data_IF_846100860902
#
_entry.id   IF_846100860902
#
_cell.length_a   1.000
_cell.length_b   1.000
_cell.length_c   1.000
_cell.angle_alpha   90.00
_cell.angle_beta   90.00
_cell.angle_gamma   90.00
#
_symmetry.space_group_name_H-M   'P 1'
#
loop_
_entity.id
_entity.type
_entity.pdbx_description
1 polymer ?
#
# COMPACT_ATOMS: atom_id res chain seq x y z
N UNK A 1 -10.75 -39.09 9.12
CA UNK A 1 -9.93 -38.56 9.92
C UNK A 1 -9.63 -36.89 8.71
N UNK A 2 -10.47 -36.31 9.82
CA UNK A 2 -10.33 -34.50 9.30
C UNK A 2 -9.11 -33.98 8.67
N UNK A 3 -9.70 -33.58 7.67
CA UNK A 3 -9.02 -32.74 6.25
C UNK A 3 -8.35 -31.44 6.45
N UNK A 4 -7.80 -31.08 7.82
CA UNK A 4 -6.87 -30.12 8.41
C UNK A 4 -5.96 -30.53 9.33
N UNK A 5 -4.50 -30.59 8.68
CA UNK A 5 -3.72 -30.61 9.73
C UNK A 5 -3.54 -29.89 10.67
N UNK A 6 -3.62 -29.99 12.06
CA UNK A 6 -3.16 -29.35 12.89
C UNK A 6 -1.81 -29.32 13.69
N UNK A 7 -0.95 -28.49 14.21
CA UNK A 7 -0.05 -28.49 14.91
C UNK A 7 -0.20 -28.80 16.17
N UNK A 8 0.55 -29.25 17.08
CA UNK A 8 0.50 -29.64 18.24
C UNK A 8 0.69 -28.61 19.16
N UNK A 9 -0.73 -28.58 20.12
CA UNK A 9 -0.75 -27.04 20.73
C UNK A 9 -0.02 -26.91 22.15
N UNK A 10 0.30 -25.82 22.59
CA UNK A 10 0.91 -25.91 23.84
C UNK A 10 0.29 -27.01 25.13
N UNK A 11 -0.70 -27.37 25.04
CA UNK A 11 -1.43 -27.86 25.98
C UNK A 11 -1.04 -29.47 25.44
N UNK A 12 -1.33 -30.02 24.22
CA UNK A 12 -0.98 -31.29 23.68
C UNK A 12 0.58 -31.55 23.87
N UNK A 13 1.56 -30.33 24.04
CA UNK A 13 2.84 -30.45 24.38
C UNK A 13 3.52 -31.10 25.97
N UNK A 14 2.86 -30.00 26.78
CA UNK A 14 2.44 -30.39 28.49
C UNK A 14 1.74 -31.94 28.51
N UNK A 15 0.52 -32.03 27.75
CA UNK A 15 0.69 -33.51 27.55
C UNK A 15 1.89 -34.78 27.94
N UNK A 16 2.32 -34.67 26.53
CA UNK A 16 3.54 -34.92 26.17
C UNK A 16 4.84 -35.33 27.59
N UNK A 17 5.09 -33.94 27.36
CA UNK A 17 6.01 -33.78 28.52
C UNK A 17 5.92 -35.13 29.53
N UNK A 18 4.58 -34.62 30.39
CA UNK A 18 4.56 -35.69 31.79
C UNK A 18 4.17 -37.15 31.23
N UNK A 19 3.99 -37.40 30.03
CA UNK A 19 4.23 -38.89 29.59
C UNK A 19 5.12 -39.14 29.27
N UNK A 20 5.96 -38.56 28.67
CA UNK A 20 7.46 -38.76 28.97
C UNK A 20 8.51 -39.37 29.82
N UNK A 21 8.12 -37.99 30.81
CA UNK A 21 8.46 -38.81 32.25
C UNK A 21 7.84 -40.32 33.19
N UNK A 22 6.32 -39.84 33.15
CA UNK A 22 5.80 -41.49 33.40
C UNK A 22 6.16 -42.27 32.33
N UNK A 23 7.36 -42.42 31.35
CA UNK A 23 7.85 -43.77 30.40
C UNK A 23 6.75 -44.10 29.56
N UNK A 24 5.29 -43.54 29.38
CA UNK A 24 4.51 -43.96 28.84
C UNK A 24 4.54 -43.82 27.61
N UNK A 25 4.21 -44.99 26.49
CA UNK A 25 4.79 -45.74 24.98
C UNK A 25 4.01 -44.48 24.25
N UNK A 26 4.74 -43.91 23.01
CA UNK A 26 4.58 -43.16 22.04
C UNK A 26 3.28 -43.79 21.24
N UNK A 27 2.90 -45.55 21.13
CA UNK A 27 1.77 -45.32 20.42
C UNK A 27 0.33 -45.11 21.18
N UNK A 28 0.62 -45.10 22.36
CA UNK A 28 -0.64 -44.47 23.77
C UNK A 28 -0.70 -42.89 23.27
N UNK A 29 0.50 -42.57 23.39
CA UNK A 29 -0.04 -40.75 23.49
C UNK A 29 -0.43 -40.38 22.25
N UNK A 30 0.11 -41.54 21.25
CA UNK A 30 -0.67 -41.12 19.55
C UNK A 30 -2.11 -41.02 19.50
N UNK A 31 -2.67 -42.00 20.60
CA UNK A 31 -3.62 -42.93 20.46
C UNK A 31 -4.78 -41.79 21.26
N UNK A 32 -4.37 -41.57 22.25
CA UNK A 32 -4.83 -40.73 23.47
C UNK A 32 -5.06 -39.26 22.93
N UNK A 33 -4.27 -38.62 22.20
CA UNK A 33 -3.92 -37.57 21.25
C UNK A 33 -4.48 -37.29 20.18
N UNK A 34 -5.22 -38.72 19.50
CA UNK A 34 -5.59 -38.79 18.24
C UNK A 34 -4.48 -38.43 17.42
N UNK A 35 -3.59 -38.05 17.10
CA UNK A 35 -2.39 -37.89 16.31
C UNK A 35 -1.68 -39.42 15.33
N UNK A 36 -1.32 -39.26 14.55
CA UNK A 36 -0.60 -39.86 13.67
C UNK A 36 1.14 -40.34 14.82
N UNK A 37 1.32 -41.75 15.10
CA UNK A 37 2.48 -42.29 16.24
C UNK A 37 3.71 -41.31 14.94
N UNK A 38 4.35 -41.25 14.31
CA UNK A 38 5.06 -40.29 13.19
C UNK A 38 5.20 -39.16 13.43
N UNK A 39 4.00 -38.27 13.91
CA UNK A 39 4.20 -36.79 14.74
C UNK A 39 4.80 -36.51 15.60
N UNK A 40 3.77 -37.43 17.19
CA UNK A 40 4.49 -37.59 18.20
C UNK A 40 6.10 -37.88 18.41
N UNK A 41 6.56 -38.99 17.50
CA UNK A 41 7.92 -39.00 17.07
C UNK A 41 9.26 -37.88 16.77
N UNK A 42 8.28 -37.26 15.89
CA UNK A 42 8.89 -36.44 15.03
C UNK A 42 9.03 -35.22 15.80
N UNK A 43 7.91 -34.92 16.75
CA UNK A 43 8.21 -33.84 17.63
C UNK A 43 8.96 -34.46 18.77
N UNK A 44 9.27 -35.22 19.57
CA UNK A 44 9.76 -35.60 20.63
C UNK A 44 11.40 -35.32 19.89
N UNK A 45 11.32 -36.09 18.71
CA UNK A 45 13.21 -35.96 18.07
C UNK A 45 13.49 -34.56 17.84
N UNK A 46 12.73 -34.00 17.26
CA UNK A 46 12.76 -32.24 16.75
C UNK A 46 12.26 -31.59 17.79
N UNK A 47 12.31 -31.48 18.79
CA UNK A 47 12.16 -30.40 19.94
C UNK A 47 12.99 -30.76 21.27
N UNK A 48 13.99 -32.18 21.00
CA UNK A 48 14.41 -32.40 22.24
C UNK A 48 15.60 -30.94 22.61
N UNK A 49 15.61 -30.52 24.19
CA UNK A 49 16.12 -29.99 24.76
C UNK A 49 17.71 -30.42 25.11
N UNK A 50 18.33 -29.89 24.70
CA UNK A 50 19.92 -30.56 24.90
C UNK A 50 21.21 -29.36 25.32
N UNK A 51 21.48 -29.10 26.59
CA UNK A 51 22.79 -28.00 26.52
C UNK A 51 23.99 -28.51 27.14
N UNK A 52 25.12 -28.24 26.80
CA UNK A 52 26.09 -29.09 27.06
C UNK A 52 27.18 -28.61 28.27
N UNK A 53 26.45 -27.76 28.65
CA UNK A 53 26.96 -26.83 29.76
C UNK A 53 25.90 -27.33 31.23
N UNK A 54 24.87 -28.38 30.68
CA UNK A 54 23.62 -28.89 31.75
C UNK A 54 22.98 -30.31 31.40
N UNK A 55 24.16 -30.92 31.37
CA UNK A 55 24.01 -32.08 30.76
C UNK A 55 22.95 -33.14 31.62
N UNK A 56 22.51 -32.43 32.88
CA UNK A 56 21.51 -33.37 33.48
C UNK A 56 20.12 -32.56 33.17
N UNK A 57 19.69 -32.12 32.65
CA UNK A 57 18.87 -30.78 31.88
C UNK A 57 18.21 -31.50 30.43
N UNK A 58 19.11 -32.23 29.76
CA UNK A 58 18.89 -32.73 29.00
C UNK A 58 17.18 -34.17 28.68
N UNK A 59 16.27 -33.69 27.58
CA UNK A 59 14.82 -33.78 27.69
C UNK A 59 13.98 -33.21 26.66
N UNK A 60 12.72 -33.84 27.06
CA UNK A 60 11.64 -32.95 26.40
C UNK A 60 11.00 -32.26 27.28
N UNK A 61 10.79 -30.82 27.41
CA UNK A 61 9.91 -29.79 28.12
C UNK A 61 8.82 -29.49 26.24
N UNK A 62 7.62 -29.72 27.17
CA UNK A 62 6.76 -28.71 26.51
C UNK A 62 6.97 -27.47 26.19
N UNK A 63 6.67 -26.33 26.99
CA UNK A 63 7.47 -24.66 27.08
C UNK A 63 8.20 -24.86 26.08
N UNK A 64 9.49 -25.65 26.14
CA UNK A 64 10.90 -25.46 25.79
C UNK A 64 10.40 -25.97 24.00
N UNK A 65 9.77 -27.18 23.62
CA UNK A 65 9.69 -27.64 22.68
C UNK A 65 8.59 -26.65 22.08
N UNK A 66 7.58 -25.95 22.15
CA UNK A 66 6.71 -24.85 21.81
C UNK A 66 7.79 -23.63 21.32
N UNK A 67 8.88 -23.17 21.91
CA UNK A 67 9.65 -22.24 21.88
C UNK A 67 10.24 -22.55 20.09
N UNK A 68 11.15 -23.91 20.99
CA UNK A 68 11.85 -24.09 19.45
C UNK A 68 11.24 -24.25 18.32
N UNK A 69 10.07 -25.21 18.29
CA UNK A 69 9.39 -25.27 16.84
C UNK A 69 9.05 -23.46 16.84
N UNK A 70 8.67 -22.47 17.22
CA UNK A 70 7.87 -21.30 16.76
C UNK A 70 9.19 -20.59 16.45
N UNK A 71 10.36 -20.57 16.87
CA UNK A 71 11.68 -20.41 15.88
C UNK A 71 12.68 -20.76 14.89
N UNK A 72 12.06 -22.04 14.69
CA UNK A 72 12.77 -22.94 13.38
C UNK A 72 11.50 -22.25 12.60
N UNK A 73 10.35 -22.16 12.79
CA UNK A 73 9.33 -21.71 12.32
C UNK A 73 9.36 -19.98 11.69
N UNK A 74 10.04 -19.57 12.72
CA UNK A 74 10.41 -17.95 12.93
C UNK A 74 11.62 -17.77 11.46
N UNK A 75 12.79 -18.96 11.53
CA UNK A 75 13.75 -18.90 10.42
C UNK A 75 13.42 -19.14 9.33
N UNK A 76 12.60 -20.02 9.12
CA UNK A 76 12.02 -20.54 7.78
C UNK A 76 10.81 -19.80 7.06
N UNK A 77 10.55 -18.50 7.51
CA UNK A 77 9.97 -17.30 6.98
C UNK A 77 10.82 -17.06 5.48
N UNK A 78 9.67 -17.31 4.78
CA UNK A 78 10.34 -16.52 3.57
C UNK A 78 11.27 -15.22 3.49
N UNK A 79 10.55 -14.38 4.09
CA UNK A 79 11.31 -13.14 3.82
C UNK A 79 12.66 -13.06 4.72
N UNK A 80 12.68 -13.82 5.81
CA UNK A 80 13.95 -14.15 6.72
C UNK A 80 15.06 -15.46 5.36
N UNK A 81 14.09 -16.14 4.83
CA UNK A 81 15.21 -17.14 4.40
C UNK A 81 15.47 -16.72 2.93
N UNK A 82 15.00 -15.61 2.19
CA UNK A 82 15.57 -15.25 0.92
C UNK A 82 16.02 -13.22 1.61
N UNK A 83 17.09 -13.17 1.52
CA UNK A 83 16.93 -11.54 1.90
C UNK A 83 17.54 -10.83 0.90
N UNK A 84 17.47 -11.24 -0.38
CA UNK A 84 17.49 -9.92 -1.89
C UNK A 84 15.82 -9.86 -1.71
N UNK A 85 14.82 -10.69 -1.44
CA UNK A 85 13.42 -10.79 -1.75
C UNK A 85 13.45 -9.59 -0.40
N UNK A 86 14.05 -10.03 0.79
CA UNK A 86 13.32 -8.91 2.02
C UNK A 86 13.79 -7.66 1.48
N UNK A 87 14.88 -7.26 1.02
CA UNK A 87 15.71 -5.95 0.86
C UNK A 87 14.61 -5.50 0.02
N UNK A 88 14.18 -5.92 -1.61
CA UNK A 88 13.47 -5.39 -2.36
C UNK A 88 12.27 -5.28 -1.72
N UNK A 89 11.85 -5.85 -1.24
CA UNK A 89 9.99 -5.64 -0.58
C UNK A 89 10.31 -4.28 0.84
N UNK A 90 10.83 -4.49 1.68
CA UNK A 90 11.17 -3.28 2.24
C UNK A 90 11.59 -2.31 1.52
N UNK A 91 12.74 -1.39 0.87
CA UNK A 91 12.47 -0.27 0.34
C UNK A 91 11.27 -0.21 -0.96
N UNK A 92 10.37 -1.28 -1.31
CA UNK A 92 9.29 -0.97 -2.34
C UNK A 92 8.17 -0.19 -0.44
N UNK A 93 8.42 -0.86 0.51
CA UNK A 93 7.40 -0.91 1.17
C UNK A 93 8.21 1.13 2.01
N UNK A 94 9.09 1.06 1.86
CA UNK A 94 9.73 2.73 2.17
C UNK A 94 9.63 3.72 1.15
N UNK A 95 9.03 3.49 0.09
CA UNK A 95 8.76 4.11 -1.54
C UNK A 95 7.21 4.89 -0.97
N UNK A 96 6.44 3.90 0.23
CA UNK A 96 5.35 3.89 -0.04
C UNK A 96 3.95 3.05 -0.52
N UNK A 97 5.42 2.05 -0.73
CA UNK A 97 3.96 0.73 -1.85
C UNK A 97 3.54 0.11 -0.28
N UNK A 98 2.32 -0.62 -0.56
CA UNK A 98 1.08 -1.13 0.06
C UNK A 98 1.71 -2.53 0.47
N UNK A 99 1.88 -3.71 1.09
CA UNK A 99 1.48 -4.65 0.72
C UNK A 99 0.88 -5.37 -0.54
N UNK A 100 -0.59 -5.39 -0.58
CA UNK A 100 -1.26 -5.24 -1.55
C UNK A 100 -0.43 -5.17 -3.08
N UNK A 101 -0.23 -3.80 -3.08
CA UNK A 101 0.77 -3.51 -4.37
C UNK A 101 2.16 -3.78 -4.92
N UNK A 102 2.65 -4.58 -3.85
CA UNK A 102 4.17 -4.86 -3.54
C UNK A 102 3.86 -6.84 -3.72
N UNK A 103 2.91 -7.31 -3.42
CA UNK A 103 2.32 -8.78 -4.00
C UNK A 103 2.21 -9.25 -5.36
N UNK A 104 1.08 -8.08 -5.60
CA UNK A 104 0.64 -8.36 -7.37
C UNK A 104 1.33 -7.79 -8.13
N UNK A 105 2.51 -6.46 -7.58
CA UNK A 105 3.21 -6.09 -8.69
C UNK A 105 4.27 -7.51 -9.07
N UNK A 106 4.52 -7.92 -8.08
CA UNK A 106 5.49 -9.05 -8.55
C UNK A 106 4.82 -10.65 -9.21
N UNK A 107 3.39 -10.48 -9.00
CA UNK A 107 3.24 -10.99 -10.13
C UNK A 107 2.79 -10.46 -11.63
N UNK A 108 2.70 -9.33 -11.67
CA UNK A 108 2.44 -8.62 -13.05
C UNK A 108 3.92 -8.91 -13.54
N UNK A 109 4.96 -8.34 -12.87
CA UNK A 109 6.18 -8.87 -13.42
C UNK A 109 6.70 -10.10 -13.19
N UNK A 110 6.10 -11.06 -13.56
CA UNK A 110 6.08 -12.51 -13.80
C UNK A 110 7.45 -13.16 -12.71
N UNK A 111 7.57 -12.02 -11.60
CA UNK A 111 9.00 -12.66 -10.61
C UNK A 111 8.87 -14.24 -10.37
N UNK A 112 10.06 -15.20 -10.62
CA UNK A 112 10.41 -16.46 -10.27
C UNK A 112 10.10 -16.53 -8.53
N UNK A 113 10.94 -15.52 -7.92
CA UNK A 113 10.45 -15.40 -6.14
C UNK A 113 9.27 -14.62 -5.77
N UNK A 114 8.02 -15.03 -5.47
CA UNK A 114 7.68 -14.17 -5.05
C UNK A 114 6.39 -13.95 -3.63
N UNK A 115 5.65 -13.36 -2.56
CA UNK A 115 4.97 -13.01 -1.54
C UNK A 115 3.54 -12.85 -1.65
N UNK A 116 2.84 -13.12 -0.59
CA UNK A 116 1.74 -12.89 -0.42
C UNK A 116 1.64 -11.82 -0.16
N UNK A 117 0.67 -10.97 0.21
CA UNK A 117 0.20 -9.48 1.08
C UNK A 117 0.41 -10.31 2.83
N UNK A 118 0.06 -10.80 2.85
CA UNK A 118 0.13 -11.48 4.50
C UNK A 118 1.55 -12.02 4.80
N UNK A 119 2.01 -12.68 4.10
CA UNK A 119 3.71 -12.48 4.38
C UNK A 119 3.97 -11.21 4.70
N UNK A 120 4.39 -10.08 4.01
CA UNK A 120 4.40 -8.60 3.95
C UNK A 120 4.18 -8.51 5.40
N UNK A 121 3.01 -8.27 5.38
CA UNK A 121 2.27 -7.82 7.16
C UNK A 121 2.52 -8.26 8.43
N UNK A 122 2.85 -9.93 7.60
CA UNK A 122 3.46 -10.90 9.13
C UNK A 122 4.87 -10.39 9.27
N UNK A 123 5.43 -10.26 8.13
CA UNK A 123 7.51 -9.36 8.70
C UNK A 123 6.93 -8.24 8.91
N UNK A 124 6.01 -7.03 8.08
CA UNK A 124 6.09 -5.85 9.03
C UNK A 124 6.27 -5.67 10.64
N UNK A 125 5.07 -6.80 10.95
CA UNK A 125 4.52 -6.54 12.15
C UNK A 125 5.33 -7.95 13.75
N UNK A 126 6.33 -8.30 12.72
CA UNK A 126 7.21 -9.55 13.48
C UNK A 126 8.37 -8.36 14.39
N UNK A 127 9.56 -9.18 15.04
CA UNK A 127 10.05 -8.22 15.73
C UNK A 127 11.10 -7.63 14.71
N UNK A 128 11.48 -8.29 13.62
CA UNK A 128 12.74 -7.90 12.75
C UNK A 128 11.84 -6.27 12.02
N UNK A 129 10.55 -6.69 11.58
CA UNK A 129 9.95 -5.25 11.06
C UNK A 129 9.69 -4.01 12.00
N UNK A 130 9.44 -4.39 13.35
CA UNK A 130 9.08 -3.58 14.24
C UNK A 130 10.33 -3.07 14.39
N UNK A 131 11.25 -3.35 14.75
CA UNK A 131 13.32 -2.87 14.69
C UNK A 131 13.18 -1.88 13.61
N UNK A 132 13.09 -2.21 12.38
CA UNK A 132 12.84 -1.53 11.76
C UNK A 132 11.99 -0.56 11.50
N UNK A 133 10.69 -0.13 12.16
CA UNK A 133 9.94 0.91 11.97
C UNK A 133 8.74 0.77 10.76
N UNK A 134 9.23 -0.44 10.04
CA UNK A 134 8.35 -0.24 8.89
C UNK A 134 7.05 -0.51 8.97
N UNK A 135 6.01 -0.52 9.98
CA UNK A 135 4.88 0.11 10.29
C UNK A 135 4.87 2.13 10.25
N UNK A 136 5.50 2.42 10.34
CA UNK A 136 5.23 3.72 9.70
C UNK A 136 5.16 3.87 8.17
N UNK A 137 5.72 3.02 7.70
CA UNK A 137 5.66 3.28 5.72
C UNK A 137 4.20 2.55 5.57
N UNK A 138 3.30 2.27 6.58
CA UNK A 138 1.74 2.04 6.31
C UNK A 138 0.90 2.94 6.16
N UNK A 139 0.21 3.24 4.80
CA UNK A 139 -0.78 4.14 4.79
C UNK A 139 -1.83 4.83 6.24
N UNK A 140 -1.41 4.12 7.23
CA UNK A 140 -2.45 4.71 8.31
C UNK A 140 -1.34 4.44 9.28
N UNK A 141 -0.09 4.36 9.68
CA UNK A 141 1.24 4.41 10.50
C UNK A 141 0.56 3.74 11.80
N UNK A 142 0.11 1.87 11.76
CA UNK A 142 -0.70 1.65 13.16
C UNK A 142 0.76 0.75 12.93
N UNK A 143 1.01 0.68 14.69
CA UNK A 143 1.68 -0.25 14.98
C UNK A 143 1.74 -1.70 15.16
N UNK A 144 0.17 -1.60 15.19
CA UNK A 144 -0.68 -3.26 15.57
C UNK A 144 -1.50 -3.10 14.69
N UNK A 145 -1.84 -4.47 14.32
CA UNK A 145 -2.98 -4.57 13.28
C UNK A 145 -4.34 -4.38 13.86
N UNK A 146 -5.52 -3.64 13.65
CA UNK A 146 -6.84 -3.93 13.99
C UNK A 146 -7.21 -4.91 13.36
N UNK A 147 -8.02 -5.83 14.66
CA UNK A 147 -8.73 -7.38 14.13
C UNK A 147 -10.15 -6.73 13.18
N UNK A 148 -10.13 -7.65 12.37
CA UNK A 148 -11.02 -7.49 11.45
C UNK A 148 -12.06 -7.59 12.07
N UNK A 149 -13.14 -6.10 12.56
CA UNK A 149 -14.46 -6.47 13.47
C UNK A 149 -15.54 -6.40 12.03
N UNK A 150 -16.16 -7.21 12.17
CA UNK A 150 -17.80 -7.51 11.54
C UNK A 150 -18.00 -6.21 11.82
N UNK A 151 -17.94 -5.12 11.22
CA UNK A 151 -18.85 -4.04 10.80
C UNK A 151 -20.36 -4.65 10.51
N UNK A 152 -21.11 -4.83 11.13
CA UNK A 152 -22.44 -4.66 10.74
C UNK A 152 -22.65 -3.98 9.91
N UNK A 153 -23.29 -4.06 8.15
CA UNK A 153 -23.85 -3.33 7.47
C UNK A 153 -24.79 -2.97 7.64
N UNK A 154 -24.36 -1.56 8.48
CA UNK A 154 -25.93 -1.09 8.32
C UNK A 154 -26.89 -0.53 7.39
N UNK A 155 -27.77 -0.64 6.95
CA UNK A 155 -28.30 -0.41 6.22
C UNK A 155 -28.17 1.36 5.52
N UNK A 156 -27.98 1.26 4.09
CA UNK A 156 -27.85 2.66 3.52
C UNK A 156 -28.51 3.41 3.81
N UNK A 157 -28.45 4.69 4.86
CA UNK A 157 -29.56 5.86 4.88
C UNK A 157 -29.92 6.53 3.97
N UNK A 158 -29.59 5.84 2.18
CA UNK A 158 -29.94 6.42 1.15
C UNK A 158 -30.57 5.62 -0.02
N UNK A 159 -31.52 5.74 -1.06
CA UNK A 159 -32.23 4.64 -1.58
C UNK A 159 -30.77 4.35 -2.83
N UNK A 160 -30.82 2.84 -3.16
CA UNK A 160 -29.60 2.23 -3.86
C UNK A 160 -29.30 3.01 -5.09
N UNK A 161 -30.18 3.57 -5.74
CA UNK A 161 -30.60 4.66 -7.10
C UNK A 161 -29.33 5.90 -6.78
N UNK A 162 -29.28 6.35 -5.73
CA UNK A 162 -28.32 7.43 -5.52
C UNK A 162 -26.94 6.89 -4.78
N UNK A 163 -27.07 5.80 -4.33
CA UNK A 163 -25.34 5.22 -4.08
C UNK A 163 -24.25 5.20 -4.99
N UNK A 164 -23.08 5.24 -4.54
CA UNK A 164 -21.75 5.03 -5.66
C UNK A 164 -21.64 3.94 -6.15
N UNK A 165 -22.15 3.10 -5.82
CA UNK A 165 -22.58 1.88 -6.97
C UNK A 165 -23.43 1.94 -8.03
N UNK A 166 -24.60 3.00 -8.28
CA UNK A 166 -25.14 3.02 -9.37
C UNK A 166 -25.05 4.58 -10.13
N UNK A 167 -23.08 4.67 -10.24
CA UNK A 167 -23.12 5.78 -11.36
C UNK A 167 -23.43 5.63 -12.34
N UNK A 168 -24.00 6.49 -12.75
CA UNK A 168 -24.52 6.49 -14.42
C UNK A 168 -22.94 6.24 -15.33
N UNK A 169 -22.78 5.51 -16.34
CA UNK A 169 -21.83 4.89 -16.47
C UNK A 169 -21.02 6.03 -17.83
N UNK A 170 -21.83 7.16 -18.57
CA UNK A 170 -21.42 7.91 -18.94
C UNK A 170 -20.54 9.27 -18.18
N UNK A 171 -20.65 9.62 -16.63
CA UNK A 171 -19.95 10.09 -16.05
C UNK A 171 -18.51 9.16 -15.73
N UNK A 172 -18.45 8.21 -15.82
CA UNK A 172 -16.84 6.67 -15.38
C UNK A 172 -15.93 6.87 -16.77
N UNK A 173 -16.47 7.33 -18.26
CA UNK A 173 -15.51 7.16 -19.09
C UNK A 173 -14.23 8.21 -18.98
N UNK A 174 -13.39 7.81 -18.21
CA UNK A 174 -11.82 7.82 -18.48
C UNK A 174 -11.05 7.00 -19.52
N UNK A 175 -12.02 7.06 -20.33
CA UNK A 175 -11.70 6.70 -21.62
C UNK A 175 -10.47 7.25 -22.94
N UNK A 176 -10.24 8.64 -22.51
CA UNK A 176 -9.28 9.35 -23.44
C UNK A 176 -8.34 9.79 -22.87
N UNK A 177 -7.20 9.68 -23.17
CA UNK A 177 -5.87 10.35 -22.87
C UNK A 177 -5.54 11.21 -22.91
N UNK A 178 -4.84 12.24 -22.38
CA UNK A 178 -4.50 13.73 -22.06
C UNK A 178 -5.72 14.73 -21.33
N UNK A 179 -6.71 13.98 -20.47
CA UNK A 179 -8.03 14.96 -19.99
C UNK A 179 -7.15 14.62 -18.40
N UNK A 180 -7.22 16.02 -17.75
CA UNK A 180 -6.88 15.91 -16.09
C UNK A 180 -7.66 16.95 -15.76
N UNK A 181 -7.57 16.28 -13.85
CA UNK A 181 -7.86 17.36 -12.86
C UNK A 181 -6.95 17.77 -12.36
N UNK A 182 -7.61 18.91 -11.83
CA UNK A 182 -6.24 20.11 -11.69
C UNK A 182 -7.39 20.22 -9.80
N UNK A 183 -6.39 20.34 -8.43
CA UNK A 183 -6.86 20.81 -7.28
C UNK A 183 -5.86 21.31 -6.61
N UNK A 184 -5.99 22.25 -5.56
CA UNK A 184 -5.70 23.19 -4.78
C UNK A 184 -5.71 22.22 -3.38
N UNK A 185 -4.22 21.92 -3.42
CA UNK A 185 -3.40 21.34 -1.81
C UNK A 185 -3.24 22.76 -0.70
N UNK A 186 -4.35 22.91 0.22
CA UNK A 186 -4.28 23.53 1.18
C UNK A 186 -3.30 22.80 2.48
N UNK A 187 -2.26 24.18 3.23
CA UNK A 187 -2.08 23.86 4.29
C UNK A 187 -2.18 24.57 5.57
N UNK A 188 -2.02 24.38 6.74
CA UNK A 188 -2.25 25.55 7.79
C UNK A 188 -2.24 26.67 7.53
N UNK A 189 -3.01 27.63 7.70
CA UNK A 189 -2.61 28.63 7.48
C UNK A 189 -1.66 29.72 8.81
N UNK A 190 -1.04 29.23 9.25
CA UNK A 190 -0.12 29.81 10.56
C UNK A 190 1.33 29.35 9.83
N UNK A 191 1.47 28.20 8.81
CA UNK A 191 2.51 27.97 7.98
C UNK A 191 2.92 29.35 6.83
N UNK A 192 1.76 29.85 6.90
CA UNK A 192 1.82 30.78 5.56
C UNK A 192 0.92 30.39 4.56
N UNK A 193 1.08 30.79 3.26
CA UNK A 193 0.05 31.13 1.78
C UNK A 193 0.10 30.08 0.75
N UNK A 194 1.39 29.56 1.34
CA UNK A 194 2.19 28.25 0.19
C UNK A 194 0.71 27.17 0.19
N UNK A 195 0.83 26.68 -0.95
CA UNK A 195 0.23 25.53 -1.60
C UNK A 195 0.57 24.19 -2.32
N UNK A 196 0.22 23.65 -2.98
CA UNK A 196 0.60 22.80 -4.05
C UNK A 196 -0.54 22.53 -4.83
N UNK A 197 -0.36 23.02 -6.29
CA UNK A 197 -1.38 22.20 -7.01
C UNK A 197 -0.75 20.90 -7.62
N UNK A 198 -1.91 19.99 -7.32
CA UNK A 198 -2.12 18.56 -7.97
C UNK A 198 -2.84 18.51 -9.40
N UNK A 199 -1.85 18.02 -10.32
CA UNK A 199 -2.59 17.60 -12.01
C UNK A 199 -2.70 16.12 -12.03
N UNK A 200 -3.72 15.68 -12.32
CA UNK A 200 -3.71 14.22 -12.53
C UNK A 200 -4.36 13.53 -13.76
N UNK A 201 -3.12 13.07 -14.70
CA UNK A 201 -4.25 12.52 -15.88
C UNK A 201 -5.48 11.58 -15.41
N UNK A 202 -6.30 11.52 -16.43
CA UNK A 202 -7.68 10.86 -16.13
C UNK A 202 -7.29 9.27 -16.20
N UNK A 203 -6.94 9.03 -17.21
CA UNK A 203 -6.58 7.34 -17.84
C UNK A 203 -5.32 6.73 -17.04
N UNK A 204 -3.90 7.56 -17.13
CA UNK A 204 -2.95 6.55 -16.27
C UNK A 204 -2.88 7.08 -14.68
N UNK A 205 -3.48 8.15 -14.23
CA UNK A 205 -3.49 8.66 -13.12
C UNK A 205 -2.01 9.33 -13.16
N UNK A 206 -1.45 9.88 -14.16
CA UNK A 206 -0.19 10.21 -14.01
C UNK A 206 0.08 11.99 -13.24
N UNK A 207 0.44 12.11 -11.85
CA UNK A 207 0.61 12.93 -11.41
C UNK A 207 1.46 14.05 -11.39
N UNK A 208 1.29 15.45 -11.64
CA UNK A 208 2.01 16.42 -11.66
C UNK A 208 2.05 16.96 -10.43
N UNK A 209 2.73 17.98 -9.36
CA UNK A 209 2.56 18.28 -8.27
C UNK A 209 3.26 20.34 -8.75
N UNK A 210 3.05 20.72 -8.24
CA UNK A 210 3.41 22.25 -8.12
C UNK A 210 3.19 22.96 -6.58
N UNK A 211 4.60 23.31 -6.48
CA UNK A 211 4.62 24.26 -5.12
C UNK A 211 4.29 25.48 -5.61
N UNK A 212 3.46 25.76 -5.32
CA UNK A 212 3.53 27.73 -5.01
C UNK A 212 3.29 28.60 -3.83
N UNK A 213 4.24 29.66 -4.19
CA UNK A 213 4.05 30.53 -2.92
C UNK A 213 2.69 31.37 -2.05
N UNK A 214 1.97 31.41 -2.94
CA UNK A 214 0.31 31.73 -2.67
C UNK A 214 -0.81 31.00 -3.68
N UNK A 215 -1.63 31.84 -3.42
CA UNK A 215 -3.19 31.19 -4.63
C UNK A 215 -3.45 32.15 -5.06
N UNK A 216 -2.31 33.40 -5.89
CA UNK A 216 -2.25 33.62 -6.78
C UNK A 216 -3.06 33.57 -7.93
N UNK A 217 -3.81 34.13 -9.02
CA UNK A 217 -4.36 33.11 -9.90
C UNK A 217 -3.04 33.20 -11.31
N UNK A 218 -2.70 34.14 -11.41
CA UNK A 218 -1.32 34.20 -12.64
C UNK A 218 -0.13 33.43 -12.40
N UNK A 219 0.30 33.39 -11.21
CA UNK A 219 1.46 32.79 -10.79
C UNK A 219 1.21 30.73 -11.07
N UNK A 220 -0.47 30.67 -10.25
CA UNK A 220 -0.49 29.32 -10.64
C UNK A 220 -0.78 28.60 -11.89
N UNK A 221 -1.18 29.92 -12.89
CA UNK A 221 -1.43 29.10 -14.01
C UNK A 221 -0.24 28.40 -14.95
N UNK A 222 0.29 30.10 -14.97
CA UNK A 222 1.98 30.14 -15.64
C UNK A 222 2.03 28.54 -15.07
N UNK A 223 2.74 28.34 -13.81
CA UNK A 223 2.94 27.14 -13.61
C UNK A 223 2.32 25.46 -14.04
N UNK A 224 1.03 26.00 -14.08
CA UNK A 224 0.27 24.46 -14.78
C UNK A 224 1.09 24.78 -16.50
N UNK A 225 0.85 25.84 -16.81
CA UNK A 225 1.29 26.14 -18.54
C UNK A 225 2.59 25.22 -18.64
N UNK A 226 3.99 26.06 -17.98
CA UNK A 226 5.19 25.50 -17.85
C UNK A 226 5.21 24.17 -17.89
N UNK A 227 4.41 23.40 -16.93
CA UNK A 227 4.60 21.74 -16.65
C UNK A 227 4.09 20.88 -17.94
N UNK A 228 3.22 21.83 -18.77
CA UNK A 228 2.55 20.91 -19.93
C UNK A 228 2.71 21.14 -21.16
N UNK A 229 3.59 22.40 -21.26
CA UNK A 229 3.91 23.16 -22.62
C UNK A 229 4.56 22.45 -23.65
N UNK A 230 5.30 21.44 -23.12
CA UNK A 230 6.23 20.39 -23.76
C UNK A 230 5.60 19.13 -24.13
N UNK A 231 4.34 19.00 -23.63
CA UNK A 231 3.65 17.90 -23.92
C UNK A 231 2.34 18.07 -25.40
N UNK A 232 2.56 17.08 -25.77
CA UNK A 232 1.83 16.83 -27.38
C UNK A 232 0.50 17.29 -26.80
N UNK A 233 -0.13 17.71 -27.67
CA UNK A 233 -1.56 18.17 -27.52
C UNK A 233 -2.37 16.95 -27.32
N UNK A 234 -2.61 15.80 -27.86
CA UNK A 234 -3.18 14.44 -27.53
C UNK A 234 -2.74 14.09 -25.80
N UNK A 235 -1.81 14.36 -25.35
CA UNK A 235 -1.07 14.46 -23.90
C UNK A 235 -1.70 15.49 -22.71
N UNK A 236 -2.35 16.62 -23.37
CA UNK A 236 -3.17 17.81 -22.97
C UNK A 236 -4.22 18.58 -23.05
N UNK A 237 -4.75 17.41 -23.88
CA UNK A 237 -6.31 17.70 -24.97
C UNK A 237 -7.34 19.03 -23.77
N UNK A 238 -7.55 18.64 -21.71
CA UNK A 238 -7.79 19.52 -21.05
C UNK A 238 -7.40 19.48 -19.70
N UNK A 239 -8.03 20.61 -18.78
CA UNK A 239 -7.96 20.33 -17.69
C UNK A 239 -8.89 20.71 -16.91
N UNK A 240 -9.45 19.89 -15.74
CA UNK A 240 -11.12 20.35 -15.23
C UNK A 240 -10.60 20.87 -14.15
N UNK A 241 -10.87 21.92 -13.80
CA UNK A 241 -10.89 22.72 -11.88
C UNK A 241 -12.26 22.43 -11.75
N UNK A 242 -12.08 23.28 -10.23
CA UNK A 242 -13.09 23.45 -9.25
C UNK A 242 -13.52 24.78 -9.75
N UNK A 243 -14.58 25.43 -8.94
CA UNK A 243 -14.88 27.20 -8.96
C UNK A 243 -14.36 27.70 -8.57
N UNK A 244 -12.95 27.93 -8.32
CA UNK A 244 -11.84 28.12 -7.22
C UNK A 244 -11.80 29.50 -8.44
N UNK A 245 -11.57 30.84 -7.37
CA UNK A 245 -10.94 32.17 -7.66
C UNK A 245 -9.27 31.77 -8.10
N UNK A 246 -8.91 30.83 -7.65
CA UNK A 246 -7.33 30.17 -8.14
C UNK A 246 -6.81 29.93 -9.61
N UNK A 247 -8.05 29.86 -9.95
CA UNK A 247 -8.71 29.66 -11.50
C UNK A 247 -8.79 30.33 -12.76
N UNK A 248 -9.39 31.38 -12.36
CA UNK A 248 -10.34 32.57 -12.99
C UNK A 248 -9.45 32.88 -14.32
N UNK A 249 -7.80 32.89 -14.45
CA UNK A 249 -7.20 33.37 -15.48
C UNK A 249 -7.14 31.81 -16.91
N UNK A 250 -7.79 31.22 -16.32
CA UNK A 250 -7.65 30.19 -17.59
C UNK A 250 -7.81 30.38 -18.82
N UNK A 251 -7.98 31.31 -19.74
CA UNK A 251 -8.10 31.86 -21.07
C UNK A 251 -6.64 31.66 -21.71
N UNK A 252 -6.01 31.87 -20.70
CA UNK A 252 -4.25 32.01 -20.47
C UNK A 252 -3.96 30.46 -21.29
N UNK A 253 -4.43 29.21 -20.88
CA UNK A 253 -4.31 27.92 -21.14
C UNK A 253 -4.83 27.28 -22.49
N UNK A 254 -5.61 28.52 -23.20
CA UNK A 254 -5.96 28.00 -24.01
C UNK A 254 -5.49 28.60 -25.19
N UNK A 255 -4.96 29.91 -24.71
CA UNK A 255 -4.29 30.69 -25.80
C UNK A 255 -2.91 29.92 -25.76
N UNK A 256 -2.37 29.82 -25.10
CA UNK A 256 -0.90 29.55 -24.65
C UNK A 256 -0.98 28.02 -25.29
N UNK A 257 -1.33 27.55 -24.80
CA UNK A 257 -0.76 26.19 -25.36
C UNK A 257 -2.15 25.06 -25.57
N UNK A 258 -3.50 25.81 -26.35
CA UNK A 258 -4.40 25.38 -26.78
C UNK A 258 -4.89 23.96 -26.17
N UNK A 259 -4.98 24.32 -24.61
CA UNK A 259 -5.66 23.32 -23.56
C UNK A 259 -7.13 23.62 -23.27
N UNK A 260 -7.90 22.59 -23.60
CA UNK A 260 -9.24 23.50 -23.19
C UNK A 260 -9.65 23.50 -21.42
N UNK A 261 -10.17 24.09 -20.90
CA UNK A 261 -10.80 24.56 -19.73
C UNK A 261 -12.26 24.11 -19.34
N UNK A 262 -12.46 22.82 -18.29
CA UNK A 262 -13.25 22.26 -17.75
C UNK A 262 -13.92 22.76 -15.90
N UNK A 263 -15.06 23.24 -15.79
CA UNK A 263 -15.79 23.62 -14.52
C UNK A 263 -16.27 22.48 -14.10
N UNK A 264 -16.16 21.92 -12.65
CA UNK A 264 -16.70 20.98 -12.08
C UNK A 264 -18.48 21.90 -11.26
N UNK A 265 -19.02 21.36 -11.55
CA UNK A 265 -21.06 21.75 -11.20
C UNK A 265 -20.39 21.90 -10.15
N UNK A 266 -21.30 22.90 -9.08
CA UNK A 266 -21.29 23.38 -7.96
C UNK A 266 -22.07 21.94 -7.10
N UNK A 267 -21.57 21.94 -5.92
CA UNK A 267 -21.71 20.59 -5.21
C UNK A 267 -21.63 19.41 -5.61
N UNK A 268 -20.41 19.23 -6.43
CA UNK A 268 -20.53 18.20 -7.36
C UNK A 268 -19.07 17.82 -7.34
N UNK A 269 -18.56 17.33 -6.28
CA UNK A 269 -17.13 17.08 -5.78
C UNK A 269 -16.65 15.66 -6.20
N UNK A 270 -17.53 14.92 -6.35
CA UNK A 270 -17.50 13.20 -7.72
C UNK A 270 -16.98 13.45 -8.86
N UNK A 271 -17.01 14.49 -9.47
CA UNK A 271 -16.54 14.74 -10.40
C UNK A 271 -15.08 15.09 -10.70
N UNK A 272 -14.21 15.11 -9.63
CA UNK A 272 -12.76 15.18 -9.67
C UNK A 272 -12.05 13.79 -8.87
N UNK A 273 -13.10 12.70 -8.53
CA UNK A 273 -12.26 12.24 -8.09
C UNK A 273 -11.08 11.00 -8.13
N UNK A 274 -10.49 11.30 -8.78
CA UNK A 274 -9.26 11.06 -9.54
C UNK A 274 -7.97 11.44 -8.66
N UNK A 275 -8.47 13.25 -9.15
CA UNK A 275 -7.43 14.36 -8.02
C UNK A 275 -7.33 13.93 -7.02
N UNK A 276 -8.41 13.61 -6.05
CA UNK A 276 -9.15 13.87 -4.47
C UNK A 276 -8.57 12.25 -4.22
N UNK A 277 -8.69 11.53 -4.72
CA UNK A 277 -7.81 10.33 -4.20
C UNK A 277 -6.64 10.72 -4.26
N UNK A 278 -5.60 10.92 -5.48
CA UNK A 278 -4.10 11.21 -5.48
C UNK A 278 -4.17 12.31 -4.61
N UNK A 279 -4.99 13.51 -4.14
CA UNK A 279 -4.26 13.78 -2.92
C UNK A 279 -4.49 13.76 -1.28
N UNK A 280 -5.68 12.71 -1.59
CA UNK A 280 -5.22 11.54 -0.01
C UNK A 280 -3.75 10.41 -0.12
N UNK A 281 -2.92 10.58 -1.23
CA UNK A 281 -2.40 9.84 -1.18
C UNK A 281 -1.06 10.55 -1.13
N UNK A 282 -0.85 12.12 -1.68
CA UNK A 282 0.09 12.69 -1.55
C UNK A 282 0.11 13.27 -0.13
N UNK A 283 -1.02 13.60 0.69
CA UNK A 283 -1.01 13.88 2.31
C UNK A 283 0.02 12.65 2.82
N UNK A 284 0.12 11.65 2.62
CA UNK A 284 1.31 10.91 3.40
C UNK A 284 2.53 11.62 3.84
N UNK A 285 2.89 12.30 2.26
CA UNK A 285 4.29 13.09 2.21
C UNK A 285 4.06 14.63 2.61
N UNK A 286 2.96 15.06 2.40
CA UNK A 286 2.51 16.53 2.62
C UNK A 286 1.73 16.67 3.41
N UNK A 287 1.52 15.97 4.65
CA UNK A 287 0.86 17.10 5.75
C UNK A 287 0.18 18.11 5.72
N UNK A 288 -0.72 18.21 6.33
CA UNK A 288 -1.81 19.31 6.57
C UNK A 288 -0.61 20.29 7.70
N UNK A 289 0.14 20.05 8.16
CA UNK A 289 1.22 20.53 8.90
C UNK A 289 2.77 20.62 8.68
N UNK A 290 3.06 19.97 7.76
CA UNK A 290 4.43 20.54 6.94
C UNK A 290 4.51 22.07 6.63
N UNK A 291 5.60 22.22 6.46
CA UNK A 291 6.11 23.44 6.34
C UNK A 291 6.35 23.70 4.88
N UNK A 292 5.78 23.92 3.71
CA UNK A 292 6.22 23.74 2.57
C UNK A 292 7.85 24.48 2.45
N UNK A 293 8.19 25.61 3.01
CA UNK A 293 8.92 26.42 2.63
C UNK A 293 10.13 25.51 2.95
N UNK A 294 10.13 24.51 3.78
CA UNK A 294 11.21 24.00 3.80
C UNK A 294 11.53 23.01 2.82
N UNK A 295 10.66 22.64 1.65
CA UNK A 295 10.69 21.67 0.86
C UNK A 295 11.02 21.91 -0.81
N UNK A 296 12.23 21.83 -0.90
CA UNK A 296 12.34 22.13 -2.14
C UNK A 296 12.40 21.51 -3.32
N UNK A 297 12.05 21.79 -4.45
CA UNK A 297 11.64 21.47 -5.52
C UNK A 297 12.16 20.42 -6.08
N UNK A 298 13.13 19.90 -5.70
CA UNK A 298 13.67 18.24 -5.85
C UNK A 298 12.58 17.34 -4.68
N UNK A 299 12.37 17.81 -3.66
CA UNK A 299 11.90 16.99 -3.03
C UNK A 299 10.35 16.86 -3.36
N UNK A 300 10.02 18.11 -4.20
CA UNK A 300 8.24 17.76 -4.73
C UNK A 300 8.61 16.83 -5.97
N UNK A 301 9.57 16.84 -6.91
CA UNK A 301 9.88 15.91 -7.33
C UNK A 301 10.45 14.26 -7.33
N UNK A 302 10.58 14.01 -6.04
CA UNK A 302 11.04 13.26 -5.22
C UNK A 302 9.77 12.79 -4.84
N UNK A 303 8.81 13.25 -4.51
CA UNK A 303 7.30 12.76 -3.82
C UNK A 303 6.30 12.73 -5.03
N UNK A 304 6.46 12.95 -5.88
CA UNK A 304 6.20 13.45 -7.84
C UNK A 304 6.41 11.63 -8.30
N UNK A 305 7.70 11.10 -8.28
CA UNK A 305 7.76 9.93 -8.54
C UNK A 305 7.61 9.21 -7.96
N UNK A 306 7.65 9.29 -6.57
CA UNK A 306 7.51 7.93 -5.68
C UNK A 306 5.59 7.62 -5.91
N UNK A 307 4.99 8.68 -6.25
CA UNK A 307 3.47 8.34 -6.98
C UNK A 307 3.68 7.73 -7.90
N UNK A 308 4.26 8.38 -8.90
CA UNK A 308 4.43 7.75 -10.32
C UNK A 308 4.65 6.24 -10.58
N UNK A 309 5.63 6.31 -10.11
CA UNK A 309 6.06 5.18 -9.63
C UNK A 309 5.80 3.71 -8.20
N UNK A 310 3.91 4.13 -7.90
CA UNK A 310 3.48 3.10 -7.22
C UNK A 310 2.68 2.65 -8.32
N UNK A 311 2.65 1.17 -8.14
CA UNK A 311 1.55 0.21 -8.82
C UNK A 311 0.31 0.77 -8.31
N UNK A 312 -1.10 0.40 -9.59
CA UNK A 312 -2.01 0.84 -9.38
C UNK A 312 -3.14 -0.06 -9.50
N UNK A 313 -3.81 -0.50 -8.76
CA UNK A 313 -4.52 -1.71 -8.89
C UNK A 313 -5.71 -1.43 -10.16
N UNK A 314 -5.94 -0.09 -10.48
CA UNK A 314 -7.02 0.12 -11.45
C UNK A 314 -6.31 0.29 -12.74
N UNK A 315 -5.07 0.09 -13.02
CA UNK A 315 -4.17 -0.03 -13.86
C UNK A 315 -3.51 -1.27 -14.28
N UNK A 316 -4.44 -1.98 -13.37
CA UNK A 316 -3.63 -3.62 -14.22
C UNK A 316 -2.14 -3.61 -13.35
N UNK A 317 -1.98 -3.01 -11.91
CA UNK A 317 -0.95 -3.33 -11.35
C UNK A 317 0.68 -2.64 -12.00
N UNK A 318 0.42 -2.01 -13.00
CA UNK A 318 1.06 -0.79 -14.05
C UNK A 318 1.51 -0.12 -12.91
N UNK A 319 2.44 1.23 -13.33
CA UNK A 319 2.68 1.86 -12.54
C UNK A 319 1.58 3.45 -13.19
N UNK A 320 1.50 4.31 -13.03
CA UNK A 320 0.90 5.70 -13.60
C UNK A 320 2.60 6.03 -14.98
N UNK A 321 3.42 5.60 -14.27
CA UNK A 321 4.56 6.09 -15.56
C UNK A 321 4.67 5.89 -16.41
N UNK A 322 4.65 4.23 -16.22
CA UNK A 322 4.18 3.18 -17.14
C UNK A 322 3.04 3.73 -18.08
N UNK A 323 2.10 3.92 -17.72
CA UNK A 323 0.87 4.04 -18.66
C UNK A 323 0.91 5.12 -19.17
N UNK A 324 1.62 6.05 -18.56
CA UNK A 324 1.31 7.10 -19.38
C UNK A 324 2.32 7.66 -20.73
N UNK A 325 4.04 6.40 -19.98
CA UNK A 325 4.76 6.25 -21.75
C UNK A 325 3.96 5.13 -22.44
N UNK A 326 3.20 4.38 -22.39
CA UNK A 326 2.64 3.65 -23.27
C UNK A 326 1.37 4.57 -24.37
N UNK A 327 0.43 5.10 -23.24
CA UNK A 327 -0.51 6.18 -23.99
C UNK A 327 0.19 7.10 -24.69
N UNK A 328 1.57 7.59 -24.34
CA UNK A 328 2.15 8.90 -25.28
C UNK A 328 2.50 8.04 -26.71
N UNK A 329 2.71 6.93 -26.55
CA UNK A 329 4.00 5.60 -28.00
C UNK A 329 2.46 5.97 -28.81
N UNK A 330 1.18 5.22 -28.21
CA UNK A 330 0.46 4.91 -28.87
C UNK A 330 -0.01 5.99 -29.47
N UNK A 331 -0.15 7.41 -29.02
CA UNK A 331 -0.85 8.06 -30.24
C UNK A 331 -0.02 8.97 -30.89
N UNK A 332 1.54 8.61 -30.77
CA UNK A 332 2.42 9.16 -31.45
C UNK A 332 2.86 8.08 -32.65
N UNK A 333 2.01 7.12 -32.54
CA UNK A 333 1.88 6.18 -34.24
C UNK A 333 0.76 6.91 -34.76
#
# INVERSE_FOLDING_TARGET
>A
MGAVYSQLSITERRKIERWRHAKVPVDEMARVLKRCRSTIFRELKRNHFSDENMPGCDGYYGAAAHLIQAERRARERKLIKHPELRKRVIERIKNGWTPEQISNRMIHERASLRVCQETIYRYIYSKEGQREDLWWYLPTHRVARRPRRTRRRREPKFHRDVSILFRPDDVAHRRQFGHWEADLMLFKQKLGQSNVTSLVERVSRFTVILKNPNRRTKPVMGKIIRSLKDLPLVARRSITFDRGTEFVSWPHLQAEIGTQTWFCDPSSPWQKGTVENTNRRLRRWLPRKRDLRQCTDHDMKVICDRLNNTPRKCLGWKTPAEVFREKMLEEMR
#
